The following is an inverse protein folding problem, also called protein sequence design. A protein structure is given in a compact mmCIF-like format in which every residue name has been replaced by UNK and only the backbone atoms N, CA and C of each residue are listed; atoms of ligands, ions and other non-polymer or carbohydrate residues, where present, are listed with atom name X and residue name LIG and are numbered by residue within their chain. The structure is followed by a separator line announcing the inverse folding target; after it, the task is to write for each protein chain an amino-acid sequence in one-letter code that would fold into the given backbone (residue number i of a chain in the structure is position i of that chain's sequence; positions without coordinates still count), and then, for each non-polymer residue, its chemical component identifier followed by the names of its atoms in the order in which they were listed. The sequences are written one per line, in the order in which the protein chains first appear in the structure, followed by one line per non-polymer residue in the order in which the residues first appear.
data_IF_351380775558
#
_entry.id   IF_351380775558
#
_cell.length_a   1.000
_cell.length_b   1.000
_cell.length_c   1.000
_cell.angle_alpha   90.00
_cell.angle_beta   90.00
_cell.angle_gamma   90.00
#
_symmetry.space_group_name_H-M   'P 1'
#
loop_
_entity.id
_entity.type
_entity.pdbx_description
1 polymer ?
#
# COMPACT_ATOMS: atom_id res chain seq x y z
N UNK A 1 34.14 1.14 13.72
CA UNK A 1 32.65 0.06 13.37
C UNK A 1 32.30 -0.74 14.09
N UNK A 2 33.34 -1.40 15.44
CA UNK A 2 32.44 -1.76 16.85
C UNK A 2 31.20 -0.54 17.06
N UNK A 3 31.56 0.74 17.18
CA UNK A 3 30.74 1.66 18.04
C UNK A 3 29.07 1.53 16.82
N UNK A 4 29.60 2.30 15.61
CA UNK A 4 28.80 2.32 14.35
C UNK A 4 27.94 1.01 14.43
N UNK A 5 27.92 0.00 14.42
CA UNK A 5 27.33 -1.61 14.81
C UNK A 5 26.29 -1.46 15.81
N UNK A 6 27.01 -0.84 17.00
CA UNK A 6 26.13 -0.55 18.49
C UNK A 6 24.91 -0.13 17.89
N UNK A 7 25.09 1.27 17.72
CA UNK A 7 24.39 2.75 17.05
C UNK A 7 23.19 1.84 16.37
N UNK A 8 23.78 1.11 15.25
CA UNK A 8 22.32 0.71 14.50
C UNK A 8 21.75 0.03 15.38
N UNK A 9 22.40 -0.89 15.71
CA UNK A 9 21.53 -1.96 16.23
C UNK A 9 20.53 -1.14 17.57
N UNK A 10 21.15 -0.71 17.98
CA UNK A 10 20.62 0.15 19.38
C UNK A 10 19.53 0.95 18.63
N UNK A 11 19.09 1.48 17.44
CA UNK A 11 18.51 2.16 16.89
C UNK A 11 17.40 1.59 16.41
N UNK A 12 17.96 0.37 15.80
CA UNK A 12 16.75 -0.58 14.69
C UNK A 12 15.96 -1.13 16.25
N UNK A 13 16.73 -1.62 17.47
CA UNK A 13 15.97 -2.30 18.41
C UNK A 13 14.80 -1.40 18.83
N UNK A 14 15.34 -0.16 18.94
CA UNK A 14 14.11 1.00 19.18
C UNK A 14 13.02 1.43 18.43
N UNK A 15 13.17 1.23 17.38
CA UNK A 15 12.63 1.63 15.83
C UNK A 15 11.25 0.49 16.00
N UNK A 16 12.05 -0.89 16.07
CA UNK A 16 10.92 -2.38 16.15
C UNK A 16 10.47 -2.82 17.17
N UNK A 17 10.62 -2.24 18.64
CA UNK A 17 10.28 -2.18 19.88
C UNK A 17 9.17 -1.13 20.03
N UNK A 18 9.65 0.20 19.76
CA UNK A 18 9.11 1.22 20.23
C UNK A 18 8.66 1.66 21.40
N UNK A 19 9.45 1.49 22.66
CA UNK A 19 8.93 1.11 23.82
C UNK A 19 8.14 2.50 24.26
N UNK A 20 7.15 2.24 25.10
CA UNK A 20 5.96 3.58 25.51
C UNK A 20 5.51 4.20 24.28
N UNK A 21 5.57 3.87 22.76
CA UNK A 21 4.94 4.03 22.04
C UNK A 21 5.83 5.24 21.41
N UNK A 22 7.31 4.94 21.47
CA UNK A 22 8.17 6.08 20.94
C UNK A 22 8.27 5.54 19.55
N UNK A 23 7.95 7.49 19.06
CA UNK A 23 7.35 7.04 17.07
C UNK A 23 9.11 6.75 16.52
N UNK A 24 8.58 6.22 15.80
CA UNK A 24 9.83 5.34 14.62
C UNK A 24 11.15 6.81 14.40
N UNK A 25 10.17 7.71 14.07
CA UNK A 25 10.90 9.07 13.78
C UNK A 25 11.44 9.91 14.69
N UNK A 26 11.55 9.74 16.04
CA UNK A 26 12.76 10.12 17.13
C UNK A 26 13.43 8.95 17.08
N UNK A 27 13.23 7.57 17.77
CA UNK A 27 14.40 6.45 17.34
C UNK A 27 15.34 6.63 16.02
N UNK A 28 14.75 6.84 15.13
CA UNK A 28 15.78 7.06 14.14
C UNK A 28 16.51 8.40 14.27
N UNK A 29 16.06 9.57 14.41
CA UNK A 29 16.68 10.79 14.84
C UNK A 29 17.71 10.61 15.96
N UNK A 30 17.11 9.77 17.65
CA UNK A 30 18.05 10.12 18.28
C UNK A 30 19.32 9.23 17.22
N UNK A 31 19.09 7.75 17.02
CA UNK A 31 20.35 6.90 16.13
C UNK A 31 21.36 8.02 15.59
N UNK A 32 20.94 8.41 14.90
CA UNK A 32 21.35 10.02 13.48
C UNK A 32 22.28 10.84 14.19
N UNK A 33 21.64 11.35 15.90
CA UNK A 33 22.02 12.33 16.47
C UNK A 33 23.54 11.71 17.18
N UNK A 34 23.09 10.40 17.79
CA UNK A 34 24.66 9.48 18.16
C UNK A 34 25.45 9.58 17.39
N UNK A 35 24.80 8.88 16.05
CA UNK A 35 26.41 9.29 15.12
C UNK A 35 27.22 9.86 14.97
N UNK A 36 26.57 11.14 14.56
CA UNK A 36 26.76 12.44 15.21
C UNK A 36 27.99 12.98 16.02
N UNK A 37 27.25 13.07 17.22
CA UNK A 37 27.67 13.48 18.47
C UNK A 37 29.02 12.37 18.56
N UNK A 38 28.98 10.95 18.66
CA UNK A 38 30.49 10.21 18.67
C UNK A 38 31.22 10.31 17.06
N UNK A 39 31.01 11.30 16.56
CA UNK A 39 31.97 11.24 15.32
C UNK A 39 31.83 9.96 14.47
N UNK A 40 31.34 8.81 14.48
CA UNK A 40 30.99 7.90 13.57
C UNK A 40 30.43 8.29 12.36
N UNK A 41 29.45 9.39 12.19
CA UNK A 41 29.19 10.23 10.74
C UNK A 41 29.36 11.53 11.08
N UNK A 42 30.20 12.06 9.96
CA UNK A 42 30.46 13.25 10.04
C UNK A 42 29.27 14.62 9.09
N UNK A 43 28.88 15.36 9.53
CA UNK A 43 28.63 16.36 9.15
C UNK A 43 28.37 16.48 7.09
N UNK A 44 29.98 16.28 6.61
CA UNK A 44 30.39 15.58 5.20
C UNK A 44 29.45 14.39 4.77
N UNK A 45 29.32 13.64 5.31
CA UNK A 45 28.15 12.29 5.11
C UNK A 45 26.53 12.44 4.92
N UNK A 46 26.13 13.95 5.10
CA UNK A 46 24.81 13.82 5.35
C UNK A 46 24.56 14.17 3.82
N UNK A 47 25.16 15.01 2.78
CA UNK A 47 24.87 14.82 1.74
C UNK A 47 24.75 13.57 0.54
N UNK A 48 25.90 12.65 0.96
CA UNK A 48 25.89 11.23 0.51
C UNK A 48 24.62 10.34 0.90
N UNK A 49 23.92 10.71 2.00
CA UNK A 49 23.11 9.66 2.74
C UNK A 49 21.89 10.31 1.73
N UNK A 50 21.59 12.22 1.95
CA UNK A 50 20.72 12.63 1.38
C UNK A 50 20.20 12.30 -0.24
N UNK A 51 21.31 12.17 -1.02
CA UNK A 51 21.37 11.84 -2.30
C UNK A 51 21.13 10.41 -2.67
N UNK A 52 21.39 9.52 -1.55
CA UNK A 52 20.80 8.06 -1.19
C UNK A 52 19.04 8.05 -1.23
N UNK A 53 18.59 8.95 -0.47
CA UNK A 53 17.33 8.80 -0.15
C UNK A 53 16.54 9.76 -0.33
N UNK A 54 16.71 10.90 -1.11
CA UNK A 54 15.56 12.20 -0.87
C UNK A 54 14.63 11.88 -2.48
N UNK A 55 15.18 11.13 -3.66
CA UNK A 55 14.07 10.44 -4.30
C UNK A 55 12.99 9.52 -3.97
N UNK A 56 13.59 8.73 -3.25
CA UNK A 56 12.75 7.75 -2.30
C UNK A 56 11.30 8.85 -1.35
N UNK A 57 12.20 9.27 -0.85
CA UNK A 57 11.42 10.24 0.06
C UNK A 57 10.29 11.26 -0.07
N UNK A 58 11.01 11.64 -1.42
CA UNK A 58 10.03 12.99 -2.22
C UNK A 58 9.18 12.21 -3.16
N UNK A 59 9.19 10.74 -3.96
CA UNK A 59 8.13 9.85 -4.50
C UNK A 59 7.39 9.35 -3.35
N UNK A 60 7.59 8.86 -2.07
CA UNK A 60 6.61 8.31 -1.61
C UNK A 60 5.83 9.49 -0.26
N UNK A 61 6.36 10.73 -0.40
CA UNK A 61 4.98 11.39 -0.19
C UNK A 61 4.64 11.93 -1.22
N UNK A 62 4.88 11.69 -2.23
CA UNK A 62 3.55 12.17 -3.47
C UNK A 62 2.56 11.34 -3.78
N UNK A 63 3.12 10.10 -3.27
CA UNK A 63 2.15 9.09 -4.06
C UNK A 63 0.94 9.01 -2.62
N UNK A 64 1.29 9.65 -1.22
CA UNK A 64 0.74 9.54 -0.54
C UNK A 64 -0.03 10.41 -0.48
N UNK A 65 0.18 11.63 -0.92
CA UNK A 65 -0.58 13.49 -0.92
C UNK A 65 -1.95 12.85 -2.28
N UNK A 66 -1.25 11.95 -3.38
CA UNK A 66 -1.96 11.61 -4.55
C UNK A 66 -3.28 10.76 -3.57
N UNK A 67 -2.82 9.78 -3.03
CA UNK A 67 -3.98 8.79 -2.46
C UNK A 67 -4.57 9.55 -1.30
N UNK A 68 -4.31 10.10 -0.65
CA UNK A 68 -5.39 10.64 0.13
C UNK A 68 -6.23 11.82 -0.74
N UNK A 69 -6.14 12.75 -1.53
CA UNK A 69 -6.73 13.70 -2.60
C UNK A 69 -7.73 12.29 -2.95
N UNK A 70 -7.48 11.56 -3.65
CA UNK A 70 -8.55 10.80 -4.33
C UNK A 70 -9.15 9.83 -3.42
N UNK A 71 -8.50 9.75 -1.77
CA UNK A 71 -9.59 9.17 -1.36
C UNK A 71 -10.91 10.60 -0.76
N UNK A 72 -10.26 11.70 -0.48
CA UNK A 72 -11.20 13.18 -0.19
C UNK A 72 -12.21 13.31 -1.62
N UNK A 73 -12.18 12.75 -2.53
CA UNK A 73 -12.69 12.26 -3.88
C UNK A 73 -13.44 11.54 -4.15
N UNK A 74 -13.84 10.51 -2.82
CA UNK A 74 -14.38 9.32 -2.75
C UNK A 74 -13.97 8.39 -4.12
N UNK A 75 -13.00 8.28 -4.32
CA UNK A 75 -12.22 7.17 -5.48
C UNK A 75 -12.50 6.08 -5.02
N UNK A 76 -11.72 6.09 -4.09
CA UNK A 76 -11.67 3.98 -3.65
C UNK A 76 -13.12 3.67 -2.76
N UNK A 77 -13.86 4.36 -2.38
CA UNK A 77 -15.32 3.98 -1.98
C UNK A 77 -16.00 3.92 -2.97
N UNK A 78 -16.16 4.54 -3.85
CA UNK A 78 -16.34 4.83 -5.24
C UNK A 78 -16.05 3.51 -6.00
N UNK A 79 -14.85 3.20 -6.31
CA UNK A 79 -14.25 1.58 -6.81
C UNK A 79 -14.95 0.51 -5.91
N UNK A 80 -14.93 0.49 -4.64
CA UNK A 80 -15.14 -0.73 -3.80
C UNK A 80 -16.77 -1.20 -4.22
N UNK A 81 -17.66 -0.09 -4.12
CA UNK A 81 -18.63 -0.66 -4.53
C UNK A 81 -19.26 -0.61 -5.94
N UNK A 82 -17.76 -0.41 -7.02
CA UNK A 82 -18.18 -1.18 -7.97
C UNK A 82 -17.77 -2.59 -8.33
N UNK A 83 -16.67 -2.84 -7.75
CA UNK A 83 -16.45 -4.16 -7.59
C UNK A 83 -17.37 -4.76 -6.55
N UNK A 84 -18.15 -4.33 -5.31
CA UNK A 84 -19.23 -4.75 -4.46
C UNK A 84 -19.98 -5.99 -5.74
N UNK A 85 -20.49 -4.86 -6.37
CA UNK A 85 -21.72 -4.95 -7.40
C UNK A 85 -21.17 -6.57 -8.23
N UNK A 86 -19.87 -6.28 -9.31
CA UNK A 86 -19.53 -7.34 -10.07
C UNK A 86 -19.33 -8.59 -9.04
N UNK A 87 -19.08 -8.81 -7.95
CA UNK A 87 -19.68 -10.35 -7.26
C UNK A 87 -21.34 -10.34 -7.66
N UNK A 88 -22.32 -9.66 -8.16
CA UNK A 88 -23.52 -10.37 -8.56
C UNK A 88 -23.87 -11.15 -7.27
N UNK A 89 -23.84 -10.87 -6.12
CA UNK A 89 -24.16 -11.67 -4.55
C UNK A 89 -23.47 -12.97 -4.57
N UNK A 90 -22.95 -12.88 -4.57
CA UNK A 90 -22.07 -14.11 -4.72
C UNK A 90 -20.69 -14.09 -4.03
N UNK A 91 -20.53 -14.41 -2.18
CA UNK A 91 -19.76 -13.92 -1.66
C UNK A 91 -18.24 -14.49 -2.08
N UNK A 92 -18.24 -15.53 -2.54
CA UNK A 92 -16.76 -15.46 -2.83
C UNK A 92 -16.48 -15.57 -4.23
N UNK A 93 -16.86 -14.86 -5.06
CA UNK A 93 -16.70 -13.65 -5.79
C UNK A 93 -16.30 -12.27 -5.58
N UNK A 94 -17.31 -12.08 -4.54
CA UNK A 94 -16.59 -10.49 -4.01
C UNK A 94 -15.62 -10.39 -3.27
N UNK A 95 -15.44 -11.47 -2.49
CA UNK A 95 -14.33 -11.65 -1.88
C UNK A 95 -12.59 -11.74 -2.85
N UNK A 96 -12.96 -12.85 -4.37
CA UNK A 96 -11.76 -12.07 -5.07
C UNK A 96 -11.60 -10.82 -5.97
N UNK A 97 -12.62 -10.25 -6.01
CA UNK A 97 -12.87 -8.99 -6.30
C UNK A 97 -12.39 -7.61 -5.22
N UNK A 98 -12.85 -8.07 -3.88
CA UNK A 98 -11.88 -7.11 -3.19
C UNK A 98 -10.21 -7.48 -3.21
N UNK A 99 -9.76 -8.69 -2.68
CA UNK A 99 -8.53 -8.86 -2.98
C UNK A 99 -8.04 -8.28 -4.22
N UNK A 100 -8.72 -8.43 -5.50
CA UNK A 100 -8.16 -7.77 -6.57
C UNK A 100 -7.86 -6.53 -6.72
N UNK A 101 -9.09 -5.75 -6.55
CA UNK A 101 -9.16 -3.94 -6.08
C UNK A 101 -7.77 -4.03 -5.43
N UNK A 102 -7.64 -4.69 -4.00
CA UNK A 102 -6.34 -4.36 -2.84
C UNK A 102 -4.90 -4.14 -3.54
N UNK A 103 -4.91 -5.49 -4.52
CA UNK A 103 -4.09 -6.11 -5.14
C UNK A 103 -3.48 -4.82 -6.80
N UNK A 104 -4.32 -4.26 -7.40
CA UNK A 104 -4.71 -2.75 -7.91
C UNK A 104 -4.17 -1.67 -7.12
N UNK A 105 -4.79 -1.31 -6.37
CA UNK A 105 -4.56 -0.05 -5.22
C UNK A 105 -3.15 -0.18 -5.07
N UNK A 106 -2.37 -1.40 -4.10
CA UNK A 106 -1.17 -1.36 -3.75
C UNK A 106 -0.18 -1.30 -5.00
N UNK A 107 -0.41 -1.62 -5.83
CA UNK A 107 0.44 -1.52 -7.24
C UNK A 107 0.81 -0.56 -7.80
N UNK A 108 -0.49 0.58 -7.53
CA UNK A 108 -0.35 1.66 -8.00
C UNK A 108 -0.29 3.10 -6.86
N UNK A 109 -0.18 2.51 -6.12
CA UNK A 109 -0.29 3.62 -4.84
C UNK A 109 0.07 3.56 -3.07
N UNK A 110 0.87 2.34 -3.96
CA UNK A 110 1.48 1.93 -2.12
C UNK A 110 1.06 0.78 -1.76
N UNK A 111 1.34 -0.03 -0.97
CA UNK A 111 1.03 -0.48 0.13
C UNK A 111 0.01 -0.15 1.30
N UNK A 112 1.12 0.67 1.92
CA UNK A 112 0.46 1.50 2.90
C UNK A 112 -0.92 2.73 2.46
N UNK A 113 -0.81 2.52 1.36
CA UNK A 113 -2.18 3.87 1.01
C UNK A 113 -3.45 2.67 0.77
N UNK A 114 -2.82 1.50 0.47
CA UNK A 114 -4.07 0.23 0.30
C UNK A 114 -3.89 0.03 1.57
N UNK A 115 -3.08 -0.53 2.57
CA UNK A 115 -3.79 -0.54 3.97
C UNK A 115 -4.54 0.42 4.95
N UNK A 116 -4.51 1.60 4.86
CA UNK A 116 -5.20 2.58 5.67
C UNK A 116 -6.25 3.35 5.43
N UNK A 117 -6.44 2.87 3.53
CA UNK A 117 -7.14 3.50 2.65
C UNK A 117 -8.69 2.41 2.65
N UNK A 118 -8.41 1.99 2.02
CA UNK A 118 -9.06 0.18 1.96
C UNK A 118 -9.37 -0.50 2.75
N UNK A 119 -8.82 -0.33 3.65
CA UNK A 119 -8.98 -1.71 4.88
C UNK A 119 -10.45 -0.93 5.62
N UNK A 120 -10.44 0.32 5.99
CA UNK A 120 -11.78 0.92 6.15
C UNK A 120 -13.04 0.47 5.91
N UNK A 121 -12.84 0.89 4.57
CA UNK A 121 -13.89 1.13 3.68
C UNK A 121 -14.61 -0.24 3.41
N UNK A 122 -13.69 -0.96 3.20
CA UNK A 122 -14.02 -2.62 3.24
C UNK A 122 -14.40 -3.05 4.64
N UNK A 123 -13.79 -2.55 5.43
CA UNK A 123 -14.83 -3.08 6.97
C UNK A 123 -16.01 -2.44 7.08
N UNK A 124 -16.35 -0.87 6.64
CA UNK A 124 -17.39 -0.27 6.26
C UNK A 124 -18.76 -0.84 5.41
N UNK A 125 -18.21 -1.60 3.97
CA UNK A 125 -18.97 -2.03 3.63
C UNK A 125 -19.56 -3.57 3.88
N UNK A 126 -18.37 -4.09 4.00
CA UNK A 126 -18.75 -5.59 4.76
C UNK A 126 -19.73 -5.59 6.05
N UNK A 127 -19.75 -4.73 7.02
CA UNK A 127 -20.50 -3.83 7.49
C UNK A 127 -22.04 -4.01 7.27
N UNK A 128 -22.40 -2.86 6.36
CA UNK A 128 -23.27 -2.66 5.79
C UNK A 128 -23.83 -4.03 4.72
N UNK A 129 -23.26 -4.48 4.40
CA UNK A 129 -23.70 -6.38 3.97
C UNK A 129 -24.34 -7.25 4.99
N UNK A 130 -24.25 -6.64 6.37
CA UNK A 130 -24.66 -7.74 7.49
C UNK A 130 -23.79 -8.98 7.52
N UNK A 131 -22.16 -8.61 7.12
CA UNK A 131 -21.31 -9.86 7.40
C UNK A 131 -20.72 -10.09 8.81
N UNK A 132 -20.89 -10.82 9.13
CA UNK A 132 -20.27 -11.49 10.37
C UNK A 132 -18.82 -11.49 11.12
N UNK A 133 -18.05 -11.47 12.27
CA UNK A 133 -17.37 -11.41 12.62
C UNK A 133 -15.99 -12.11 11.80
N UNK A 134 -16.38 -12.98 11.91
CA UNK A 134 -14.77 -14.37 10.92
C UNK A 134 -15.02 -13.94 9.70
N UNK A 135 -16.29 -13.66 8.83
CA UNK A 135 -16.09 -13.30 7.07
C UNK A 135 -15.24 -11.67 7.32
N UNK A 136 -16.09 -10.84 7.97
CA UNK A 136 -15.00 -9.55 7.94
C UNK A 136 -13.49 -9.75 8.18
N UNK A 137 -12.83 -10.38 9.10
CA UNK A 137 -11.68 -10.90 9.60
C UNK A 137 -10.93 -11.29 8.40
N UNK A 138 -11.74 -12.49 7.43
CA UNK A 138 -11.39 -12.74 6.19
C UNK A 138 -11.15 -12.21 5.50
N UNK A 139 -11.92 -10.89 4.93
CA UNK A 139 -11.80 -9.84 3.67
C UNK A 139 -10.45 -8.88 4.10
N UNK A 140 -10.48 -8.42 5.71
CA UNK A 140 -9.65 -7.51 5.94
C UNK A 140 -7.96 -8.19 5.98
N UNK A 141 -7.85 -9.16 6.68
CA UNK A 141 -6.81 -9.92 6.20
C UNK A 141 -6.46 -10.36 4.98
N UNK A 142 -6.97 -10.86 3.83
CA UNK A 142 -7.41 -10.97 2.48
C UNK A 142 -6.86 -9.61 1.94
N UNK A 143 -7.48 -8.39 2.29
CA UNK A 143 -7.02 -7.05 1.82
C UNK A 143 -5.44 -6.86 2.34
N UNK A 144 -4.94 -6.84 3.43
CA UNK A 144 -3.24 -7.28 3.93
C UNK A 144 -2.30 -7.58 2.98
N UNK A 145 -2.71 -8.83 3.28
CA UNK A 145 -1.80 -9.69 2.64
C UNK A 145 -1.62 -9.60 1.48
N UNK A 146 -2.73 -8.93 0.23
CA UNK A 146 -2.57 -9.03 -0.79
C UNK A 146 -1.84 -7.44 -1.36
N UNK A 147 -2.20 -6.47 -0.53
CA UNK A 147 -1.54 -4.85 -0.21
C UNK A 147 0.02 -5.24 -0.11
N UNK A 148 0.41 -6.62 0.88
CA UNK A 148 1.93 -6.56 0.58
C UNK A 148 2.15 -7.52 -0.39
N UNK A 149 1.53 -8.52 -0.81
CA UNK A 149 2.10 -8.86 -2.03
C UNK A 149 2.18 -8.68 -3.64
N UNK A 150 0.93 -7.70 -3.73
CA UNK A 150 0.58 -7.00 -4.83
C UNK A 150 1.72 -5.56 -5.24
N UNK A 151 2.67 -5.54 -4.37
CA UNK A 151 3.18 -4.43 -3.99
C UNK A 151 4.16 -4.30 -5.12
N UNK A 152 4.48 -5.24 -5.10
CA UNK A 152 5.75 -5.62 -5.94
C UNK A 152 6.31 -5.38 -7.36
N UNK A 153 4.58 -5.03 -8.47
CA UNK A 153 5.35 -4.60 -9.87
C UNK A 153 5.93 -3.34 -10.06
N UNK A 154 5.74 -2.38 -9.60
CA UNK A 154 6.54 -1.14 -9.72
C UNK A 154 6.92 -0.65 -9.21
N UNK A 155 8.51 0.56 -9.09
CA UNK A 155 9.35 0.66 -8.38
C UNK A 155 8.35 1.58 -7.57
N UNK A 156 7.84 2.24 -7.38
CA UNK A 156 6.43 3.29 -6.84
C UNK A 156 5.87 2.25 -6.26
N UNK A 157 5.27 1.24 -5.91
CA UNK A 157 4.18 0.24 -5.19
C UNK A 157 5.15 0.36 -3.75
N UNK A 158 6.11 0.05 -3.76
CA UNK A 158 6.82 -0.27 -1.93
C UNK A 158 7.71 0.95 -2.37
N UNK A 159 8.10 1.45 -1.04
CA UNK A 159 9.68 2.45 -0.51
C UNK A 159 10.68 1.40 -0.55
N UNK A 160 10.52 0.10 -0.83
CA UNK A 160 11.84 -0.82 -0.94
C UNK A 160 12.30 -1.06 -1.90
N UNK A 161 11.23 -0.88 -3.16
CA UNK A 161 11.32 -0.94 -4.57
C UNK A 161 12.23 0.53 -5.28
N UNK A 162 11.57 1.07 -4.50
CA UNK A 162 11.88 2.44 -4.50
C UNK A 162 13.77 2.86 -4.61
N UNK A 163 14.07 2.66 -2.96
CA UNK A 163 15.46 2.45 -2.82
C UNK A 163 16.42 1.27 -3.32
N UNK A 164 15.80 0.35 -3.14
CA UNK A 164 16.39 -0.69 -4.46
C UNK A 164 16.90 -0.74 -6.02
N UNK A 165 15.41 -0.24 -6.75
CA UNK A 165 16.27 0.59 -7.86
C UNK A 165 16.84 1.82 -7.97
N UNK A 166 16.97 2.55 -6.97
CA UNK A 166 17.27 3.62 -6.95
C UNK A 166 18.76 3.48 -6.67
N UNK A 167 19.35 2.41 -5.80
CA UNK A 167 20.35 1.80 -5.41
C UNK A 167 21.61 0.88 -6.31
N UNK A 168 20.67 -0.14 -6.80
CA UNK A 168 21.28 -0.84 -8.12
C UNK A 168 21.00 -0.18 -9.70
N UNK A 169 20.67 1.31 -9.78
CA UNK A 169 20.46 1.75 -10.63
C UNK A 169 19.63 1.07 -11.93
N UNK A 170 18.39 0.58 -11.61
CA UNK A 170 17.19 0.14 -12.49
C UNK A 170 16.14 0.98 -12.89
N UNK A 171 16.19 0.48 -14.61
CA UNK A 171 15.27 1.45 -15.18
C UNK A 171 13.88 0.91 -14.92
N UNK A 172 12.84 2.25 -14.63
CA UNK A 172 11.54 1.67 -14.67
C UNK A 172 10.94 0.72 -15.55
N UNK A 173 11.07 0.37 -16.68
CA UNK A 173 11.00 -0.60 -17.43
C UNK A 173 11.44 -1.84 -17.51
N UNK A 174 12.90 -2.11 -16.93
CA UNK A 174 13.25 -3.09 -16.94
C UNK A 174 12.86 -3.88 -15.41
N UNK A 175 12.76 -3.17 -14.37
CA UNK A 175 12.22 -3.71 -13.02
C UNK A 175 10.95 -4.01 -13.69
N UNK A 176 10.04 -3.04 -14.04
CA UNK A 176 8.37 -4.03 -14.18
C UNK A 176 8.45 -5.13 -14.98
N UNK A 177 9.38 -5.18 -16.06
CA UNK A 177 9.47 -6.31 -17.32
C UNK A 177 9.91 -7.97 -16.38
N UNK A 178 10.21 -7.41 -15.42
CA UNK A 178 10.38 -8.42 -14.35
C UNK A 178 9.46 -8.96 -13.30
N UNK A 179 9.47 -7.74 -12.71
CA UNK A 179 8.44 -7.84 -11.40
C UNK A 179 6.88 -8.03 -11.41
N UNK A 180 6.40 -7.68 -13.05
CA UNK A 180 5.49 -7.59 -13.35
C UNK A 180 4.86 -8.73 -13.53
N UNK A 181 5.72 -10.09 -13.77
CA UNK A 181 5.12 -11.52 -14.39
C UNK A 181 5.42 -12.35 -12.51
N UNK A 182 6.29 -11.85 -12.00
CA UNK A 182 6.15 -12.57 -10.66
C UNK A 182 5.50 -11.69 -9.95
N UNK A 183 4.28 -10.99 -9.57
CA UNK A 183 3.49 -10.16 -9.26
C UNK A 183 2.66 -10.93 -9.56
N UNK A 184 2.23 -11.20 -10.87
CA UNK A 184 1.19 -12.25 -11.12
C UNK A 184 1.12 -13.45 -10.30
N UNK A 185 2.13 -14.24 -10.45
CA UNK A 185 2.28 -15.56 -10.12
C UNK A 185 2.01 -15.29 -8.69
N UNK A 186 2.88 -14.60 -7.86
CA UNK A 186 2.67 -14.10 -6.32
C UNK A 186 0.82 -13.58 -6.09
N UNK A 187 0.06 -12.72 -6.69
CA UNK A 187 -1.09 -12.88 -6.61
C UNK A 187 -2.10 -14.08 -6.61
N UNK A 188 -1.43 -14.99 -7.79
CA UNK A 188 -2.18 -16.36 -7.63
C UNK A 188 -2.35 -16.99 -6.98
N UNK A 189 -1.17 -17.41 -6.48
CA UNK A 189 -0.82 -18.33 -5.18
C UNK A 189 -1.60 -17.63 -4.18
N UNK A 190 -1.44 -15.74 -3.55
CA UNK A 190 -1.78 -16.00 -2.61
C UNK A 190 -3.88 -15.83 -2.54
N UNK A 191 -4.46 -15.33 -3.71
CA UNK A 191 -5.59 -15.85 -3.87
C UNK A 191 -5.75 -17.42 -3.83
N UNK A 192 -5.38 -18.27 -4.29
CA UNK A 192 -5.57 -19.57 -3.86
C UNK A 192 -5.60 -19.97 -2.66
N UNK A 193 -4.74 -19.27 -1.68
CA UNK A 193 -3.85 -19.94 -0.47
C UNK A 193 -5.40 -19.29 0.36
N UNK A 194 -5.64 -17.92 -0.02
CA UNK A 194 -6.69 -17.18 1.11
C UNK A 194 -7.95 -18.32 0.87
N UNK A 195 -8.46 -18.22 -0.53
CA UNK A 195 -9.45 -18.88 -0.70
C UNK A 195 -9.75 -20.30 -0.50
N UNK A 196 -8.49 -21.12 -0.25
CA UNK A 196 -8.41 -22.10 0.20
C UNK A 196 -8.72 -22.44 2.04
N UNK A 197 -7.71 -21.41 2.66
CA UNK A 197 -7.88 -20.75 4.15
C UNK A 197 -9.31 -20.59 4.70
N UNK A 198 -10.04 -19.32 3.76
CA UNK A 198 -11.19 -18.83 4.65
C UNK A 198 -12.02 -19.04 3.80
N UNK A 199 -11.93 -20.69 2.58
CA UNK A 199 -13.19 -21.20 2.41
C UNK A 199 -14.52 -21.20 3.22
N UNK A 200 -14.16 -21.34 4.62
CA UNK A 200 -15.64 -21.45 5.69
C UNK A 200 -16.07 -20.69 5.76
N UNK A 201 -15.45 -19.55 5.98
CA UNK A 201 -15.48 -17.84 6.74
C UNK A 201 -16.41 -17.18 5.58
N UNK A 202 -16.33 -17.20 4.26
CA UNK A 202 -16.63 -15.97 2.86
C UNK A 202 -18.32 -17.02 2.80
N UNK A 203 -19.11 -16.02 3.09
CA UNK A 203 -20.08 -15.83 3.22
C UNK A 203 -20.57 -16.85 1.71
N UNK A 204 -22.04 -17.31 1.32
CA UNK A 204 -21.73 -18.05 0.06
C UNK A 204 -22.72 -16.99 -0.72
N UNK A 205 -23.75 -16.20 -0.17
CA UNK A 205 -24.21 -14.92 -1.06
C UNK A 205 -24.44 -13.38 -0.42
N UNK A 206 -25.07 -12.72 -0.86
CA UNK A 206 -25.11 -11.69 -0.01
C UNK A 206 -25.78 -10.66 -1.09
N UNK A 207 -26.55 -9.79 -0.36
CA UNK A 207 -27.44 -8.40 -0.99
C UNK A 207 -26.51 -7.66 -1.49
N UNK A 208 -26.47 -7.04 -3.21
CA UNK A 208 -25.36 -6.00 -3.17
C UNK A 208 -27.05 -4.33 -2.97
N UNK A 209 -27.90 -4.58 -3.40
CA UNK A 209 -28.94 -3.99 -2.93
C UNK A 209 -28.89 -2.89 -1.79
N UNK A 210 -28.44 -3.91 -0.59
CA UNK A 210 -27.85 -2.96 0.78
C UNK A 210 -26.79 -2.40 0.43
N UNK A 211 -26.25 -2.07 -0.34
CA UNK A 211 -24.62 -0.57 -0.60
C UNK A 211 -25.18 0.56 -1.24
N UNK A 212 -25.06 1.01 -0.77
CA UNK A 212 -24.81 2.72 -1.42
C UNK A 212 -24.67 2.65 -3.18
N UNK A 213 -25.32 3.40 -3.85
CA UNK A 213 -24.77 3.59 -5.25
C UNK A 213 -23.92 4.13 -5.22
N UNK A 214 -22.90 3.34 -6.10
CA UNK A 214 -21.36 4.14 -6.27
C UNK A 214 -21.50 6.19 -6.94
N UNK A 215 -22.52 6.43 -7.48
CA UNK A 215 -22.31 7.66 -8.12
C UNK A 215 -22.62 8.66 -6.97
N UNK A 216 -22.92 7.68 -5.45
CA UNK A 216 -23.13 8.81 -4.17
C UNK A 216 -22.21 8.45 -3.11
N UNK A 217 -20.92 7.73 -3.11
CA UNK A 217 -19.64 7.96 -3.15
C UNK A 217 -18.93 9.35 -4.05
N UNK A 218 -19.03 9.74 -4.90
CA UNK A 218 -18.49 11.07 -5.20
C UNK A 218 -18.54 12.35 -4.75
N UNK A 219 -17.74 12.44 -3.94
CA UNK A 219 -17.62 13.62 -2.69
C UNK A 219 -17.85 14.98 -3.42
N UNK A 220 -16.68 15.64 -4.43
CA UNK A 220 -16.59 16.67 -5.67
C UNK A 220 -16.28 15.73 -7.03
N UNK A 221 -17.16 16.08 -8.01
CA UNK A 221 -17.04 15.92 -9.04
C UNK A 221 -15.63 16.65 -9.77
N UNK A 222 -15.27 17.45 -9.81
CA UNK A 222 -14.08 18.48 -10.07
C UNK A 222 -12.71 17.80 -9.43
N UNK A 223 -12.69 17.64 -8.13
CA UNK A 223 -11.25 16.92 -8.13
C UNK A 223 -11.79 15.23 -8.60
N UNK A 224 -12.79 14.49 -8.58
CA UNK A 224 -13.00 12.81 -9.15
C UNK A 224 -11.98 13.09 -10.58
N UNK A 225 -12.69 14.21 -11.44
CA UNK A 225 -12.24 14.33 -12.72
C UNK A 225 -11.08 14.59 -12.61
N UNK A 226 -10.22 15.22 -11.92
CA UNK A 226 -8.73 15.67 -11.38
C UNK A 226 -7.98 14.56 -11.21
N UNK A 227 -8.57 13.70 -9.91
CA UNK A 227 -7.99 12.53 -10.02
C UNK A 227 -7.74 11.28 -10.91
N UNK A 228 -8.17 11.14 -11.87
CA UNK A 228 -8.57 10.30 -13.20
C UNK A 228 -7.53 10.98 -13.99
N UNK A 229 -7.14 12.54 -14.13
CA UNK A 229 -5.95 13.03 -14.99
C UNK A 229 -4.91 13.17 -14.31
N UNK A 230 -4.23 12.98 -13.07
CA UNK A 230 -3.26 12.83 -11.92
C UNK A 230 -2.88 11.29 -12.35
N UNK A 231 -3.96 10.41 -12.58
CA UNK A 231 -3.44 8.71 -12.03
C UNK A 231 -3.23 8.82 -13.71
N UNK A 232 -3.95 8.89 -14.90
CA UNK A 232 -2.88 9.21 -16.31
C UNK A 232 -1.31 9.79 -16.53
N UNK A 233 -1.35 10.99 -15.71
CA UNK A 233 -0.28 11.51 -15.60
C UNK A 233 1.10 10.68 -14.79
N UNK A 234 0.44 10.81 -13.56
CA UNK A 234 1.64 9.56 -12.88
C UNK A 234 1.82 8.22 -13.77
N UNK A 235 0.83 7.68 -14.01
CA UNK A 235 0.83 6.32 -15.07
C UNK A 235 1.64 6.59 -16.34
N UNK A 236 1.60 7.57 -16.77
CA UNK A 236 2.11 8.35 -18.12
C UNK A 236 4.14 8.45 -17.95
N UNK A 237 4.05 9.17 -17.08
CA UNK A 237 5.45 9.54 -16.23
C UNK A 237 5.92 8.56 -15.97
N UNK A 238 5.60 7.63 -15.63
CA UNK A 238 6.32 6.48 -14.17
C UNK A 238 6.84 5.74 -16.18
N UNK A 239 6.61 5.70 -17.43
CA UNK A 239 7.38 4.90 -18.53
C UNK A 239 7.76 6.21 -19.55
N UNK A 240 7.92 6.98 -19.08
CA UNK A 240 8.98 8.15 -19.62
C UNK A 240 10.27 8.48 -19.25
N UNK A 241 11.13 8.08 -20.45
CA UNK A 241 12.51 7.97 -19.94
C UNK A 241 13.37 9.01 -19.31
#
# INVERSE_FOLDING_TARGET
MLLAGAIFVLTIVLVIWQPRGLGIGWSAASGAALALLTGVVQVGDIPVVWAIVWNATATFIAVIIISLLLDESGFFEWAALHVARWGKGRGRLLFTWIVLLGATVAALFANDGAALILTPIVIAMLLALGFGPAATLAFVMAAGFIADTASLPLIVSNLVNIVSADFFHLGFSEYASVMVPVNLAAIVATLALLHLFFRRDIPLVYNPELLKTPASAIKDPATFKAGWGVLGAVAGGLFCP
#
